data_IF_022480952117
#
_entry.id   IF_022480952117
#
_cell.length_a   1.000
_cell.length_b   1.000
_cell.length_c   1.000
_cell.angle_alpha   90.00
_cell.angle_beta   90.00
_cell.angle_gamma   90.00
#
_symmetry.space_group_name_H-M   'P 1'
#
loop_
_entity.id
_entity.type
_entity.pdbx_description
1 polymer ?
#
# COMPACT_ATOMS: atom_id res chain seq x y z
N UNK A 1 -14.79 6.81 -8.51
CA UNK A 1 -15.14 5.46 -7.41
C UNK A 1 -15.86 6.75 -6.64
N UNK A 2 -17.34 6.20 -6.13
CA UNK A 2 -17.90 7.06 -4.93
C UNK A 2 -17.36 7.51 -3.87
N UNK A 3 -17.60 8.79 -3.76
CA UNK A 3 -17.15 10.10 -2.18
C UNK A 3 -17.80 9.12 -0.92
N UNK A 4 -18.70 8.54 -0.56
CA UNK A 4 -19.32 7.75 0.08
C UNK A 4 -19.06 6.27 0.03
N UNK A 5 -18.14 5.81 -0.52
CA UNK A 5 -17.55 4.37 -0.75
C UNK A 5 -16.53 3.94 0.63
N UNK A 6 -17.06 2.65 1.34
CA UNK A 6 -15.82 2.73 2.44
C UNK A 6 -14.04 2.49 2.32
N UNK A 7 -13.72 2.31 0.74
CA UNK A 7 -12.34 2.19 0.02
C UNK A 7 -12.09 3.71 0.29
N UNK A 8 -13.16 4.50 -0.25
CA UNK A 8 -13.10 5.74 -1.07
C UNK A 8 -12.16 6.41 0.52
N UNK A 9 -13.36 6.40 1.65
CA UNK A 9 -13.22 7.12 3.04
C UNK A 9 -11.91 6.41 3.59
N UNK A 10 -11.60 5.17 3.37
CA UNK A 10 -10.60 4.53 3.65
C UNK A 10 -9.29 5.00 3.24
N UNK A 11 -8.88 5.23 1.99
CA UNK A 11 -7.56 5.66 1.67
C UNK A 11 -7.97 7.55 1.98
N UNK A 12 -9.08 7.81 1.80
CA UNK A 12 -8.45 9.40 2.40
C UNK A 12 -8.15 9.43 3.54
N UNK A 13 -8.88 8.87 5.02
CA UNK A 13 -8.58 9.10 6.11
C UNK A 13 -7.57 8.23 6.47
N UNK A 14 -7.33 7.22 6.02
CA UNK A 14 -6.21 6.76 6.44
C UNK A 14 -5.24 5.61 5.42
N UNK A 15 -5.12 6.95 4.86
CA UNK A 15 -3.73 6.37 4.05
C UNK A 15 -2.81 6.49 4.09
N UNK A 16 -2.13 6.33 5.54
CA UNK A 16 -1.31 5.77 6.24
C UNK A 16 -0.63 4.08 6.26
N UNK A 17 -1.88 3.73 6.21
CA UNK A 17 -1.86 2.09 6.54
C UNK A 17 -1.49 1.61 5.55
N UNK A 18 -1.44 2.52 3.94
CA UNK A 18 -0.47 1.51 2.78
C UNK A 18 1.15 1.87 3.01
N UNK A 19 1.22 2.52 4.20
CA UNK A 19 2.92 3.10 4.15
C UNK A 19 3.07 1.72 5.47
N UNK A 20 2.21 1.21 5.77
CA UNK A 20 2.67 -0.02 7.02
C UNK A 20 3.61 -0.93 6.34
N UNK A 21 4.34 -1.53 6.91
CA UNK A 21 5.38 -2.70 6.58
C UNK A 21 4.36 -3.68 6.68
N UNK A 22 4.12 -4.63 5.84
CA UNK A 22 3.09 -5.70 5.69
C UNK A 22 2.81 -6.57 6.83
N UNK A 23 4.27 -6.75 7.17
CA UNK A 23 4.43 -7.74 8.47
C UNK A 23 3.48 -6.88 10.23
N UNK A 24 3.08 -5.45 10.05
CA UNK A 24 2.75 -4.86 11.07
C UNK A 24 1.70 -4.61 10.95
N UNK A 25 0.73 -5.12 9.86
CA UNK A 25 -0.65 -4.90 9.27
C UNK A 25 -1.34 -5.63 10.35
N UNK A 26 -2.52 -5.28 11.02
CA UNK A 26 -3.15 -5.75 11.49
C UNK A 26 -4.44 -6.75 10.52
N UNK A 27 -4.22 -8.30 10.91
CA UNK A 27 -4.66 -8.96 10.04
C UNK A 27 -5.55 -10.05 10.63
N UNK A 28 -5.98 -10.19 12.19
CA UNK A 28 -6.44 -11.31 12.45
C UNK A 28 -7.42 -11.24 13.14
N UNK A 29 -7.27 -9.53 13.75
CA UNK A 29 -8.47 -9.14 14.80
C UNK A 29 -8.72 -8.21 14.32
N UNK A 30 -10.53 -8.28 13.66
CA UNK A 30 -11.07 -6.89 13.56
C UNK A 30 -11.46 -6.15 14.48
N UNK A 31 -11.17 -4.95 13.61
CA UNK A 31 -11.36 -3.43 15.02
C UNK A 31 -12.49 -2.69 14.44
N UNK A 32 -13.16 -2.02 14.79
CA UNK A 32 -13.79 -0.99 14.71
C UNK A 32 -13.42 0.26 13.61
N UNK A 33 -13.31 0.10 12.71
CA UNK A 33 -12.51 1.18 11.82
C UNK A 33 -13.68 2.58 11.58
N UNK A 34 -13.41 3.60 11.97
CA UNK A 34 -14.29 5.05 12.76
C UNK A 34 -13.86 5.51 11.35
N UNK A 35 -13.05 5.47 10.19
CA UNK A 35 -13.30 6.21 8.89
C UNK A 35 -14.12 5.44 8.20
N UNK A 36 -14.47 4.18 8.04
CA UNK A 36 -15.96 3.51 7.39
C UNK A 36 -16.64 3.59 8.07
N UNK A 37 -16.90 3.18 9.46
CA UNK A 37 -18.38 2.92 10.34
C UNK A 37 -18.48 1.62 10.60
N UNK A 38 -17.46 0.38 10.39
CA UNK A 38 -17.63 -1.00 10.64
C UNK A 38 -16.45 -1.47 11.41
N UNK A 39 -17.10 -2.94 11.88
CA UNK A 39 -15.68 -3.99 11.77
C UNK A 39 -14.75 -4.47 11.01
N UNK A 40 -13.89 -4.44 10.82
CA UNK A 40 -12.91 -5.11 9.52
C UNK A 40 -11.03 -5.05 10.11
N UNK A 41 -10.47 -5.92 9.40
CA UNK A 41 -9.10 -5.87 9.47
C UNK A 41 -8.73 -4.88 8.69
N UNK A 42 -7.23 -4.31 9.20
CA UNK A 42 -6.68 -3.31 8.20
C UNK A 42 -6.20 -3.59 6.65
N UNK A 43 -5.87 -5.44 6.56
CA UNK A 43 -5.46 -5.93 6.29
C UNK A 43 -6.55 -6.16 4.74
N UNK A 44 -7.90 -6.40 5.38
CA UNK A 44 -9.22 -6.79 4.33
C UNK A 44 -9.75 -5.23 3.90
N UNK A 45 -9.34 -4.33 4.31
CA UNK A 45 -9.51 -2.74 3.63
C UNK A 45 -8.40 -2.24 2.75
N UNK A 46 -7.33 -2.60 3.15
CA UNK A 46 -6.19 -2.60 2.03
C UNK A 46 -6.61 -3.37 0.90
N UNK A 47 -6.89 -4.92 0.98
CA UNK A 47 -6.94 -5.34 0.00
C UNK A 47 -8.31 -5.02 -1.08
N UNK A 48 -8.79 -4.41 -0.60
CA UNK A 48 -10.60 -4.09 -1.12
C UNK A 48 -10.36 -2.95 -2.25
N UNK A 49 -9.43 -2.13 -1.25
CA UNK A 49 -8.86 -0.76 -2.11
C UNK A 49 -7.77 -0.94 -3.04
N UNK A 50 -7.12 -2.37 -3.46
CA UNK A 50 -5.78 -2.05 -3.82
C UNK A 50 -6.86 -2.94 -5.20
N UNK A 51 -7.89 -3.92 -4.69
CA UNK A 51 -8.86 -4.54 -5.80
C UNK A 51 -9.46 -3.50 -6.92
N UNK A 52 -9.06 -2.39 -6.35
CA UNK A 52 -9.91 -0.84 -7.22
C UNK A 52 -8.91 -0.75 -8.58
N UNK A 53 -7.82 -0.82 -8.73
CA UNK A 53 -6.62 -0.71 -9.99
C UNK A 53 -5.93 -1.18 -9.73
N UNK A 54 -5.34 -2.06 -10.54
CA UNK A 54 -4.10 -3.14 -10.81
C UNK A 54 -2.84 -2.07 -10.91
N UNK A 55 -2.71 -1.31 -11.18
CA UNK A 55 -1.39 -0.05 -11.00
C UNK A 55 -1.17 0.39 -9.84
N UNK A 56 -2.34 0.75 -9.10
CA UNK A 56 -2.48 0.30 -7.33
C UNK A 56 -1.93 -0.08 -6.67
N UNK A 57 -2.56 -1.45 -7.47
CA UNK A 57 -1.88 -2.75 -6.57
C UNK A 57 -0.27 -3.30 -6.75
N UNK A 58 0.16 -3.33 -7.81
CA UNK A 58 1.55 -3.33 -8.48
C UNK A 58 2.23 -2.21 -7.63
N UNK A 59 1.67 -0.96 -7.53
CA UNK A 59 2.85 0.29 -6.92
C UNK A 59 2.97 -0.14 -5.52
N UNK A 60 2.00 -1.05 -4.77
CA UNK A 60 1.51 -1.12 -3.22
C UNK A 60 2.93 -2.40 -3.07
N UNK A 61 2.58 -3.32 -4.21
CA UNK A 61 3.52 -4.29 -4.02
C UNK A 61 4.92 -4.01 -4.32
N UNK A 62 5.52 -3.58 -4.87
CA UNK A 62 6.83 -2.99 -5.16
C UNK A 62 7.33 -2.03 -3.99
N UNK A 63 6.78 -1.21 -3.22
CA UNK A 63 7.02 -0.32 -2.22
C UNK A 63 7.33 -1.24 -1.08
N UNK A 64 6.32 -2.58 -0.98
CA UNK A 64 6.23 -3.27 0.18
C UNK A 64 7.60 -4.16 0.06
N UNK A 65 7.87 -4.40 -0.96
CA UNK A 65 9.35 -5.25 -1.50
C UNK A 65 10.74 -4.33 -1.30
N UNK A 66 10.58 -2.82 -1.14
CA UNK A 66 11.31 -2.24 -0.99
C UNK A 66 11.82 -1.97 0.57
N UNK A 67 10.43 -2.16 1.37
CA UNK A 67 10.17 -2.09 2.71
C UNK A 67 10.79 -3.73 3.52
N UNK A 68 10.92 -4.31 2.71
CA UNK A 68 11.53 -5.68 3.49
C UNK A 68 12.83 -5.83 2.61
N UNK A 69 13.21 -5.05 1.69
CA UNK A 69 14.39 -5.44 1.61
C UNK A 69 15.62 -4.50 2.33
N UNK A 70 15.12 -3.21 2.33
CA UNK A 70 15.34 -2.48 2.98
C UNK A 70 16.15 -2.47 4.73
N UNK A 71 14.47 -3.73 5.81
CA UNK A 71 14.33 -3.68 6.65
C UNK A 71 15.77 -5.28 7.02
N UNK A 72 15.91 -5.98 6.00
CA UNK A 72 16.78 -7.27 6.02
C UNK A 72 18.02 -7.08 5.38
N UNK A 73 18.26 -5.83 5.01
CA UNK A 73 19.57 -5.43 3.85
C UNK A 73 19.47 -6.20 2.87
N UNK A 74 18.39 -6.80 2.36
CA UNK A 74 18.93 -7.88 1.24
C UNK A 74 19.47 -6.85 -0.12
N UNK A 75 20.22 -6.57 0.00
CA UNK A 75 20.67 -5.43 -1.73
C UNK A 75 20.40 -6.13 -2.89
N UNK A 76 20.35 -7.58 -3.00
CA UNK A 76 19.77 -8.35 -4.52
C UNK A 76 18.25 -8.13 -4.97
N UNK A 77 17.52 -8.24 -3.77
CA UNK A 77 16.33 -8.18 -4.18
C UNK A 77 16.00 -6.32 -4.36
N UNK A 78 16.98 -5.37 -3.59
CA UNK A 78 16.66 -4.05 -3.63
C UNK A 78 17.57 -3.77 -4.91
N UNK A 79 18.22 -4.09 -5.70
CA UNK A 79 19.31 -3.81 -6.95
C UNK A 79 18.08 -4.41 -8.54
N UNK A 80 17.77 -6.04 -7.84
CA UNK A 80 16.51 -5.78 -9.34
C UNK A 80 15.38 -5.08 -9.39
N UNK A 81 14.61 -5.00 -8.06
CA UNK A 81 13.37 -3.51 -8.08
C UNK A 81 14.12 -2.28 -8.97
N UNK A 82 15.28 -2.14 -8.40
CA UNK A 82 16.02 -0.65 -8.85
C UNK A 82 15.83 -0.91 -10.72
N UNK A 83 15.87 -2.05 -10.88
CA UNK A 83 16.66 -2.34 -12.59
C UNK A 83 15.34 -2.72 -13.28
N UNK A 84 13.97 -3.14 -12.73
CA UNK A 84 13.16 -3.00 -13.51
C UNK A 84 12.01 -1.82 -13.02
N UNK A 85 12.73 -1.02 -12.42
CA UNK A 85 12.29 0.58 -12.72
C UNK A 85 11.98 0.71 -14.32
N UNK A 86 10.61 1.31 -14.44
CA UNK A 86 10.55 1.93 -15.90
C UNK A 86 10.07 3.06 -15.28
N UNK A 87 9.98 4.60 -15.79
CA UNK A 87 9.43 5.75 -15.85
C UNK A 87 8.38 6.18 -16.10
N UNK A 88 7.62 6.28 -14.64
CA UNK A 88 6.17 6.46 -14.71
C UNK A 88 5.83 8.19 -14.65
N UNK A 89 6.41 8.42 -15.53
CA UNK A 89 6.45 10.45 -15.22
C UNK A 89 5.96 10.93 -14.38
N UNK A 90 6.24 10.44 -13.37
CA UNK A 90 5.90 10.86 -11.61
C UNK A 90 7.38 11.49 -11.23
N UNK A 91 6.76 12.66 -9.83
CA UNK A 91 7.91 13.00 -9.37
C UNK A 91 9.00 12.42 -8.90
N UNK A 92 9.15 11.43 -9.09
CA UNK A 92 10.32 10.42 -8.52
C UNK A 92 11.47 10.25 -10.10
N UNK A 93 10.43 10.25 -11.21
CA UNK A 93 11.38 10.76 -12.34
C UNK A 93 12.10 11.13 -12.85
N UNK A 94 11.87 12.79 -12.49
CA UNK A 94 12.25 14.08 -12.58
C UNK A 94 13.28 14.65 -11.35
N UNK A 95 14.74 14.18 -11.99
CA UNK A 95 15.57 14.81 -10.48
C UNK A 95 15.47 16.46 -10.99
N UNK A 96 15.58 16.91 -10.01
CA UNK A 96 15.85 18.39 -10.01
C UNK A 96 17.16 18.56 -9.84
#
# INVERSE_FOLDING_TARGET
MPKRSKEYLFMKRDWKKFLESFDSIEKINPKYQYSVGYYETDLNLITKCLDLDEGFAKSYEVYQDILKAIRTGDTDTMNQILLNYHPLNTAMDHKK
#
